data_IF_524896519626
#
_entry.id   IF_524896519626
#
_cell.length_a   1.000
_cell.length_b   1.000
_cell.length_c   1.000
_cell.angle_alpha   90.00
_cell.angle_beta   90.00
_cell.angle_gamma   90.00
#
_symmetry.space_group_name_H-M   'P 1'
#
loop_
_entity.id
_entity.type
_entity.pdbx_description
1 polymer ?
#
# COMPACT_ATOMS: atom_id res chain seq x y z
N UNK A 1 -6.49 -30.02 -17.26
CA UNK A 1 -6.27 -28.89 -18.22
C UNK A 1 -6.52 -27.81 -17.80
N UNK A 2 -5.67 -26.94 -17.12
CA UNK A 2 -5.92 -25.67 -16.81
C UNK A 2 -6.37 -24.60 -17.63
N UNK A 3 -7.76 -24.26 -17.34
CA UNK A 3 -8.23 -23.31 -18.30
C UNK A 3 -7.50 -22.34 -18.79
N UNK A 4 -7.73 -21.42 -19.56
CA UNK A 4 -6.84 -20.48 -20.11
C UNK A 4 -6.76 -19.37 -19.10
N UNK A 5 -6.17 -19.21 -17.75
CA UNK A 5 -6.31 -17.92 -16.81
C UNK A 5 -6.45 -16.41 -17.65
N UNK A 6 -7.78 -15.88 -18.05
CA UNK A 6 -8.07 -14.65 -18.52
C UNK A 6 -7.68 -14.09 -18.02
N UNK A 7 -6.50 -13.32 -17.99
CA UNK A 7 -6.28 -12.08 -17.21
C UNK A 7 -7.26 -10.77 -17.43
N UNK A 8 -7.57 -10.46 -17.25
CA UNK A 8 -8.74 -9.03 -17.64
C UNK A 8 -7.79 -8.43 -17.54
N UNK A 9 -7.66 -7.22 -18.90
CA UNK A 9 -7.07 -6.06 -19.68
C UNK A 9 -7.63 -4.98 -18.31
N UNK A 10 -6.39 -4.16 -17.84
CA UNK A 10 -6.05 -3.01 -17.28
C UNK A 10 -6.94 -2.10 -17.46
N UNK A 11 -8.21 -1.31 -16.54
CA UNK A 11 -8.84 -0.33 -17.30
C UNK A 11 -8.38 0.77 -17.43
N UNK A 12 -8.89 1.19 -18.31
CA UNK A 12 -7.97 2.62 -18.88
C UNK A 12 -7.82 3.67 -18.18
N UNK A 13 -8.86 3.41 -17.11
CA UNK A 13 -8.69 4.66 -15.51
C UNK A 13 -7.68 4.69 -15.12
N UNK A 14 -6.66 3.33 -15.10
CA UNK A 14 -5.84 3.11 -14.03
C UNK A 14 -4.42 2.80 -14.83
N UNK A 15 -4.52 3.34 -16.49
CA UNK A 15 -3.26 3.28 -17.32
C UNK A 15 -1.94 4.14 -16.98
N UNK A 16 -2.26 5.46 -16.15
CA UNK A 16 -1.09 6.33 -15.51
C UNK A 16 -0.78 5.50 -14.36
N UNK A 17 -1.15 4.72 -13.89
CA UNK A 17 -0.77 3.78 -12.85
C UNK A 17 0.06 1.90 -12.94
N UNK A 18 -0.20 2.05 -14.48
CA UNK A 18 0.35 0.39 -15.14
C UNK A 18 1.92 0.10 -14.55
N UNK A 19 2.99 1.37 -14.22
CA UNK A 19 3.83 1.12 -13.57
C UNK A 19 3.75 0.73 -12.50
N UNK A 20 2.74 0.60 -11.66
CA UNK A 20 2.64 -0.36 -9.84
C UNK A 20 2.50 -2.15 -10.22
N UNK A 21 1.61 -2.37 -11.85
CA UNK A 21 1.12 -3.62 -11.85
C UNK A 21 2.12 -4.40 -11.33
N UNK A 22 2.10 -5.75 -10.60
CA UNK A 22 3.43 -6.41 -10.40
C UNK A 22 4.00 -6.98 -8.96
N UNK A 23 4.72 -7.79 -9.03
CA UNK A 23 5.36 -7.89 -7.75
C UNK A 23 6.72 -7.10 -7.10
N UNK A 24 6.70 -6.30 -6.21
CA UNK A 24 8.46 -5.68 -5.90
C UNK A 24 8.79 -6.20 -5.12
N UNK A 25 9.88 -6.39 -4.40
CA UNK A 25 10.68 -7.35 -3.45
C UNK A 25 11.78 -5.50 -3.67
N UNK A 26 11.94 -5.47 -1.82
CA UNK A 26 13.00 -4.63 -1.33
C UNK A 26 14.41 -5.41 -2.02
N UNK A 27 14.98 -4.79 -2.50
CA UNK A 27 16.45 -5.41 -2.92
C UNK A 27 17.63 -4.89 -1.90
N UNK A 28 17.37 -3.67 -1.42
CA UNK A 28 18.08 -3.45 0.33
C UNK A 28 17.06 -3.47 1.11
N UNK A 29 17.48 -3.99 2.43
CA UNK A 29 16.32 -4.11 3.17
C UNK A 29 16.14 -2.59 3.96
N UNK A 30 14.65 -2.41 4.36
CA UNK A 30 14.56 -0.62 4.65
C UNK A 30 14.65 -0.62 6.21
N UNK A 31 14.62 0.88 6.54
CA UNK A 31 15.37 1.02 8.62
C UNK A 31 14.13 1.22 8.58
N UNK A 32 13.23 0.54 9.94
CA UNK A 32 12.43 1.08 10.90
C UNK A 32 12.90 2.19 11.70
N UNK A 33 12.18 3.68 12.16
CA UNK A 33 12.86 4.17 12.91
C UNK A 33 12.03 5.15 13.59
N UNK A 34 11.80 5.31 14.93
CA UNK A 34 11.08 6.22 15.43
C UNK A 34 11.91 6.36 16.89
N UNK A 35 11.54 8.11 17.04
CA UNK A 35 11.85 8.14 18.65
C UNK A 35 12.20 6.94 19.74
N UNK A 36 10.87 6.32 19.51
CA UNK A 36 10.37 5.46 21.27
C UNK A 36 11.03 3.89 20.45
N UNK A 37 11.51 3.41 19.57
CA UNK A 37 11.73 2.45 19.43
C UNK A 37 13.25 2.14 19.19
N UNK A 38 13.73 0.91 19.08
CA UNK A 38 14.63 0.35 19.00
C UNK A 38 14.74 0.36 17.58
N UNK A 39 15.91 0.89 16.72
CA UNK A 39 15.78 1.13 14.76
C UNK A 39 15.78 -0.74 14.66
N UNK A 40 15.23 -1.22 13.56
CA UNK A 40 15.16 -2.29 13.31
C UNK A 40 15.22 -1.93 11.32
N UNK A 41 15.41 -3.34 11.20
CA UNK A 41 15.58 -3.62 9.70
C UNK A 41 14.48 -4.52 8.91
N UNK A 42 13.71 -4.24 8.07
CA UNK A 42 12.74 -5.02 7.07
C UNK A 42 13.31 -5.41 5.65
N UNK A 43 12.53 -6.58 5.34
CA UNK A 43 12.77 -6.65 3.80
C UNK A 43 11.02 -6.53 4.09
N UNK A 44 10.17 -6.20 2.51
CA UNK A 44 9.26 -6.09 2.20
C UNK A 44 8.42 -6.79 0.89
N UNK A 45 7.63 -7.36 0.39
CA UNK A 45 7.19 -7.48 -0.52
C UNK A 45 5.75 -6.91 -0.80
N UNK A 46 5.40 -5.72 -2.08
CA UNK A 46 4.66 -5.47 -2.28
C UNK A 46 3.63 -6.15 -3.61
N UNK A 47 2.65 -6.17 -3.62
CA UNK A 47 1.98 -6.48 -4.66
C UNK A 47 0.78 -5.60 -5.12
N UNK A 48 0.58 -5.29 -6.45
CA UNK A 48 -0.24 -4.85 -7.06
C UNK A 48 -0.76 -5.25 -8.29
N UNK A 49 -2.39 -5.30 -8.34
CA UNK A 49 -3.00 -5.93 -9.05
C UNK A 49 -4.31 -5.61 -9.61
N UNK A 50 -5.19 -5.92 -10.63
CA UNK A 50 -6.29 -5.53 -10.92
C UNK A 50 -7.31 -6.90 -11.31
N UNK A 51 -8.21 -6.70 -11.08
CA UNK A 51 -9.17 -7.60 -11.82
C UNK A 51 -10.56 -6.81 -13.05
N UNK A 52 -9.42 -5.74 -13.60
CA UNK A 52 -10.67 -5.36 -14.86
C UNK A 52 -11.40 -3.86 -14.36
N UNK A 53 -11.67 -3.65 -12.65
CA UNK A 53 -12.49 -2.68 -12.45
C UNK A 53 -11.40 -1.27 -12.12
N UNK A 54 -12.00 -0.08 -12.56
CA UNK A 54 -11.05 1.57 -12.15
C UNK A 54 -10.86 1.64 -10.62
N UNK A 55 -9.73 0.18 -10.29
CA UNK A 55 -9.23 -0.32 -8.91
C UNK A 55 -7.94 -1.08 -9.29
N UNK A 56 -6.89 -0.32 -8.66
CA UNK A 56 -5.76 -1.05 -7.95
C UNK A 56 -5.87 -1.68 -6.72
N UNK A 57 -5.74 -3.16 -6.73
CA UNK A 57 -5.69 -3.84 -5.29
C UNK A 57 -4.41 -3.59 -4.80
N UNK A 58 -3.82 -3.46 -3.90
CA UNK A 58 -2.29 -3.85 -2.90
C UNK A 58 -2.68 -4.75 -1.80
N UNK A 59 -1.57 -5.48 -1.55
CA UNK A 59 -0.70 -5.66 -0.38
C UNK A 59 0.87 -5.66 0.35
N UNK A 60 0.86 -5.34 1.12
CA UNK A 60 2.51 -4.90 1.43
C UNK A 60 2.71 -5.74 2.28
N UNK A 61 3.88 -6.46 2.46
CA UNK A 61 4.22 -7.34 3.52
C UNK A 61 5.38 -7.54 3.70
N UNK A 62 5.67 -6.68 5.64
CA UNK A 62 7.04 -6.61 6.10
C UNK A 62 7.38 -7.65 6.77
N UNK A 63 8.96 -8.47 6.98
CA UNK A 63 9.53 -9.29 7.70
C UNK A 63 10.52 -8.88 8.12
N UNK A 64 10.97 -9.47 9.22
CA UNK A 64 11.98 -8.73 10.01
C UNK A 64 12.93 -9.47 9.12
N UNK A 65 14.60 -8.83 8.98
CA UNK A 65 15.41 -9.09 7.60
C UNK A 65 16.36 -10.54 8.10
N UNK A 66 16.30 -10.66 10.01
CA UNK A 66 17.28 -11.61 10.46
C UNK A 66 16.55 -12.90 10.79
N UNK A 67 15.41 -13.15 11.60
CA UNK A 67 14.51 -14.12 12.19
C UNK A 67 13.27 -14.31 11.12
N UNK A 68 13.11 -13.79 10.06
CA UNK A 68 12.13 -13.80 8.91
C UNK A 68 10.64 -13.87 9.37
N UNK A 69 10.64 -13.23 10.92
CA UNK A 69 9.28 -13.38 11.34
C UNK A 69 8.61 -12.00 10.57
N UNK A 70 7.01 -12.71 10.70
CA UNK A 70 6.30 -11.42 9.90
C UNK A 70 6.51 -10.23 10.90
N UNK A 71 6.06 -9.31 10.12
CA UNK A 71 5.85 -7.32 10.93
C UNK A 71 4.14 -6.92 10.63
N UNK A 72 4.98 -5.51 9.98
CA UNK A 72 3.52 -5.04 9.51
C UNK A 72 3.38 -5.50 8.53
N UNK A 73 1.76 -5.46 8.09
CA UNK A 73 1.38 -5.71 6.99
C UNK A 73 -0.27 -4.98 6.70
N UNK A 74 -0.16 -4.54 5.16
CA UNK A 74 -1.31 -3.75 4.92
C UNK A 74 -1.91 -4.37 3.10
N UNK A 75 -3.17 -4.29 3.23
CA UNK A 75 -3.92 -3.84 1.97
C UNK A 75 -4.98 -3.24 2.36
N UNK A 76 -5.35 -3.15 0.58
CA UNK A 76 -6.61 -2.19 0.20
C UNK A 76 -6.87 -1.92 -1.07
N UNK A 77 -6.77 -0.59 -1.70
CA UNK A 77 -7.31 -0.17 -2.65
C UNK A 77 -6.67 1.03 -3.28
N UNK A 78 -6.28 1.23 -4.54
CA UNK A 78 -5.92 2.31 -5.05
C UNK A 78 -7.10 2.70 -6.19
N UNK A 79 -7.46 4.15 -6.28
CA UNK A 79 -8.52 4.46 -7.12
C UNK A 79 -7.80 5.98 -7.68
N UNK A 80 -8.12 5.84 -9.01
CA UNK A 80 -8.03 7.25 -9.44
C UNK A 80 -9.26 8.38 -9.84
N UNK A 81 -9.22 9.57 -9.26
CA UNK A 81 -10.54 9.90 -10.00
C UNK A 81 -10.63 10.36 -11.70
N UNK A 82 -10.71 10.11 -12.08
CA UNK A 82 -11.47 10.01 -13.76
C UNK A 82 -10.93 11.80 -14.59
N UNK A 83 -10.15 11.51 -15.70
CA UNK A 83 -10.36 13.00 -15.75
C UNK A 83 -9.24 13.77 -15.53
N UNK A 84 -8.64 13.05 -14.47
CA UNK A 84 -7.70 14.00 -13.46
C UNK A 84 -6.27 13.17 -13.10
N UNK A 85 -5.71 13.52 -12.17
CA UNK A 85 -4.29 13.47 -11.65
C UNK A 85 -4.65 12.50 -10.14
N UNK A 86 -5.64 12.97 -9.89
CA UNK A 86 -5.47 12.60 -8.42
C UNK A 86 -6.12 11.17 -7.81
N UNK A 87 -5.59 10.93 -6.98
CA UNK A 87 -5.22 9.25 -6.22
C UNK A 87 -5.61 9.44 -4.93
N UNK A 88 -6.44 8.21 -4.93
CA UNK A 88 -7.28 7.59 -3.41
C UNK A 88 -6.41 6.20 -3.00
N UNK A 89 -5.99 5.92 -2.00
CA UNK A 89 -5.45 4.58 -1.11
C UNK A 89 -6.76 4.58 -0.05
N UNK A 90 -7.14 3.34 0.03
CA UNK A 90 -7.70 3.03 1.00
C UNK A 90 -7.17 1.95 1.78
N UNK A 91 -6.80 1.87 2.93
CA UNK A 91 -5.68 1.12 3.68
C UNK A 91 -5.98 0.70 5.08
N UNK A 92 -5.86 -0.71 4.84
CA UNK A 92 -6.23 -1.29 6.61
C UNK A 92 -5.10 -1.95 6.99
N UNK A 93 -4.49 -1.69 8.00
CA UNK A 93 -3.42 -2.08 8.46
C UNK A 93 -3.27 -3.50 9.47
N UNK A 94 -2.52 -4.63 9.88
CA UNK A 94 -3.05 -5.19 10.77
C UNK A 94 -2.46 -5.11 12.07
N UNK A 95 -2.24 -3.82 12.25
CA UNK A 95 -2.38 -2.88 13.64
C UNK A 95 -3.87 -2.77 13.97
N UNK A 96 -4.55 -2.59 13.40
CA UNK A 96 -6.00 -2.22 13.14
C UNK A 96 -6.37 -1.01 13.25
N UNK A 97 -5.31 -0.21 12.64
CA UNK A 97 -5.80 1.08 11.56
C UNK A 97 -6.25 1.01 10.27
N UNK A 98 -7.14 1.59 10.06
CA UNK A 98 -7.27 2.15 8.88
C UNK A 98 -7.34 3.67 8.31
N UNK A 99 -6.97 3.66 7.27
CA UNK A 99 -6.86 4.70 6.78
C UNK A 99 -7.14 5.10 5.21
N UNK A 100 -7.49 6.59 4.98
CA UNK A 100 -7.73 7.08 3.75
C UNK A 100 -6.42 8.00 3.33
N UNK A 101 -5.96 7.99 2.60
CA UNK A 101 -4.70 8.68 1.94
C UNK A 101 -5.23 9.32 0.74
N UNK A 102 -5.04 10.76 0.03
CA UNK A 102 -5.62 11.16 -1.05
C UNK A 102 -4.07 12.28 -1.21
N UNK A 103 -4.16 12.25 -2.48
CA UNK A 103 -3.67 13.31 -3.51
C UNK A 103 -3.10 13.44 -5.09
N UNK A 104 -1.90 13.41 -5.80
CA UNK A 104 -1.50 13.53 -6.91
C UNK A 104 -0.28 12.32 -7.56
N UNK A 105 -0.58 11.99 -8.70
CA UNK A 105 0.34 11.58 -9.50
C UNK A 105 1.07 12.23 -10.43
N UNK A 106 2.17 12.92 -10.37
CA UNK A 106 3.18 13.67 -11.16
C UNK A 106 4.07 12.81 -12.07
N UNK A 107 4.22 12.75 -12.71
CA UNK A 107 4.63 10.97 -13.69
C UNK A 107 4.77 10.08 -13.29
N UNK A 108 5.60 9.89 -12.91
CA UNK A 108 5.60 8.25 -12.18
C UNK A 108 6.24 7.91 -10.46
N UNK A 109 5.46 9.16 -10.05
CA UNK A 109 5.40 9.79 -8.70
C UNK A 109 4.06 9.99 -7.70
N UNK A 110 3.45 9.00 -6.57
CA UNK A 110 2.68 9.49 -5.88
C UNK A 110 2.60 10.55 -4.95
N UNK A 111 2.22 11.40 -4.59
CA UNK A 111 2.35 12.19 -3.69
C UNK A 111 0.65 12.03 -2.42
N UNK A 112 1.12 11.73 -1.53
CA UNK A 112 0.12 11.39 -1.00
C UNK A 112 -0.37 11.85 0.57
N UNK A 113 -1.42 12.30 1.49
CA UNK A 113 -1.65 12.61 2.56
C UNK A 113 -2.43 12.06 3.80
N UNK A 114 -2.72 11.68 4.28
CA UNK A 114 -3.34 11.25 5.48
C UNK A 114 -5.44 12.45 5.14
N UNK A 115 -6.43 11.44 5.05
CA UNK A 115 -7.54 12.58 4.79
C UNK A 115 -8.34 12.20 5.95
N UNK A 116 -7.95 11.39 6.45
CA UNK A 116 -8.84 10.26 7.76
C UNK A 116 -8.49 9.13 7.64
N UNK A 117 -8.68 8.88 9.46
CA UNK A 117 -7.89 7.99 9.95
C UNK A 117 -8.61 7.52 11.13
N UNK A 118 -9.13 6.14 11.37
CA UNK A 118 -9.94 5.74 12.49
C UNK A 118 -9.27 4.08 12.70
N UNK A 119 -9.28 3.78 14.18
CA UNK A 119 -8.84 2.45 14.89
C UNK A 119 -9.80 1.86 15.60
N UNK A 120 -9.48 0.91 15.43
CA UNK A 120 -10.22 -0.56 16.82
C UNK A 120 -9.81 0.35 18.24
N UNK A 121 -10.54 0.06 19.02
CA UNK A 121 -10.83 0.27 20.42
C UNK A 121 -9.61 -0.06 21.32
N UNK A 122 -9.16 -1.24 21.06
CA UNK A 122 -8.30 -1.49 22.12
C UNK A 122 -6.52 -1.69 20.53
N UNK A 123 -6.57 -0.55 19.90
CA UNK A 123 -5.38 -0.44 19.15
C UNK A 123 -4.41 -0.16 19.86
N UNK A 124 -2.81 -0.54 20.13
CA UNK A 124 -1.85 0.15 20.95
C UNK A 124 -1.31 1.30 20.87
N UNK A 125 -0.86 1.77 22.17
CA UNK A 125 -0.69 3.36 22.59
C UNK A 125 1.03 3.12 21.55
N UNK A 126 1.38 4.21 21.23
CA UNK A 126 0.89 5.93 20.85
C UNK A 126 -0.27 5.85 19.24
N UNK A 127 -1.06 6.49 19.59
CA UNK A 127 -1.87 6.18 18.35
C UNK A 127 -1.16 7.02 17.17
N UNK A 128 -1.29 6.77 15.91
CA UNK A 128 -0.87 7.30 14.64
C UNK A 128 -2.26 8.48 14.52
N UNK A 129 -1.73 9.90 14.56
CA UNK A 129 -2.52 10.81 14.15
C UNK A 129 -2.50 11.18 12.59
N UNK A 130 -1.50 11.06 11.72
CA UNK A 130 -1.16 11.03 10.49
C UNK A 130 -0.09 10.34 10.11
N UNK A 131 -0.27 10.12 8.22
CA UNK A 131 0.59 9.91 7.82
C UNK A 131 1.12 10.40 6.61
N UNK A 132 1.77 10.35 6.20
CA UNK A 132 2.69 11.38 4.61
C UNK A 132 3.20 10.64 3.96
N UNK A 133 3.27 10.14 2.67
CA UNK A 133 4.03 9.18 2.01
C UNK A 133 4.28 10.17 0.62
#
# INVERSE_FOLDING_TARGET
MASPVNHPELNPALLPLDWLVGTWESDVPGKGVFPTITPFRYTETLHFSHVGQPILNFTFNAFHVESKMPLHRECGFIRMQPETNKVAFIIAQNSGLVEIEEGELKGQQLNLQTHALARISFAKEPHVKQVKL
#
